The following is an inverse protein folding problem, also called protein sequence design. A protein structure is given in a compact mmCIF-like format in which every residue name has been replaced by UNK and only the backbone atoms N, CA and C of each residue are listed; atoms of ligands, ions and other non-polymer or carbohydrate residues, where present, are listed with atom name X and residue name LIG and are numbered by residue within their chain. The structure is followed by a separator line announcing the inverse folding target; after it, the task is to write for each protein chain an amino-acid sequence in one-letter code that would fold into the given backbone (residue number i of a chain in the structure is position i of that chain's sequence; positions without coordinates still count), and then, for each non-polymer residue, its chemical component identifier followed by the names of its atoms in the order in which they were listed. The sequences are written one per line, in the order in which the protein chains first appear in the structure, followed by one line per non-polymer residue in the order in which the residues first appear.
data_IF_605948519791
#
_entry.id   IF_605948519791
#
_cell.length_a   1.000
_cell.length_b   1.000
_cell.length_c   1.000
_cell.angle_alpha   90.00
_cell.angle_beta   90.00
_cell.angle_gamma   90.00
#
_symmetry.space_group_name_H-M   'P 1'
#
loop_
_entity.id
_entity.type
_entity.pdbx_description
1 polymer ?
#
# COMPACT_ATOMS: atom_id res chain seq x y z
N UNK A 1 14.16 -55.64 53.57
CA UNK A 1 14.45 -56.27 52.28
C UNK A 1 14.15 -55.51 50.85
N UNK A 2 14.63 -55.72 49.63
CA UNK A 2 14.83 -54.92 48.65
C UNK A 2 14.71 -53.34 47.99
N UNK A 3 16.39 -53.80 47.59
CA UNK A 3 16.83 -52.94 46.55
C UNK A 3 15.92 -52.57 45.76
N UNK A 4 16.47 -51.78 44.71
CA UNK A 4 16.32 -51.43 43.45
C UNK A 4 16.91 -50.09 43.33
N UNK A 5 18.45 -49.96 42.25
CA UNK A 5 18.63 -50.01 40.68
C UNK A 5 19.11 -48.69 40.88
N UNK A 6 20.20 -47.84 40.80
CA UNK A 6 20.08 -46.79 39.93
C UNK A 6 20.21 -47.56 37.84
N UNK A 7 19.49 -46.30 37.03
CA UNK A 7 20.12 -46.58 35.77
C UNK A 7 20.45 -45.40 35.57
N UNK A 8 21.56 -44.43 35.02
CA UNK A 8 22.10 -43.53 34.29
C UNK A 8 22.52 -44.17 32.89
N UNK A 9 22.32 -43.38 31.62
CA UNK A 9 22.50 -43.38 30.79
C UNK A 9 21.82 -43.76 29.57
N UNK A 10 21.29 -43.21 28.70
CA UNK A 10 22.35 -42.64 27.50
C UNK A 10 21.86 -41.64 26.42
N UNK A 11 22.26 -41.03 25.99
CA UNK A 11 22.50 -39.70 24.56
C UNK A 11 21.91 -40.29 23.40
N UNK A 12 21.10 -39.84 22.70
CA UNK A 12 20.61 -39.96 21.65
C UNK A 12 21.34 -39.33 20.17
N UNK A 13 22.55 -39.61 20.07
CA UNK A 13 23.09 -39.73 18.29
C UNK A 13 21.95 -39.54 17.52
N UNK A 14 21.37 -38.76 17.03
CA UNK A 14 20.91 -39.13 15.44
C UNK A 14 21.94 -39.17 14.51
N UNK A 15 21.91 -40.18 13.75
CA UNK A 15 22.64 -41.11 12.12
C UNK A 15 21.92 -41.15 11.16
N UNK A 16 22.45 -40.08 9.97
CA UNK A 16 22.30 -39.97 8.86
C UNK A 16 22.10 -41.60 7.88
N UNK A 17 20.87 -41.18 7.33
CA UNK A 17 21.01 -42.60 6.70
C UNK A 17 19.45 -42.34 5.82
N UNK A 18 19.47 -41.72 4.85
CA UNK A 18 19.07 -41.53 3.45
C UNK A 18 19.40 -43.13 2.89
N UNK A 19 17.97 -43.58 2.32
CA UNK A 19 18.15 -44.95 1.60
C UNK A 19 17.81 -44.48 -0.02
N UNK A 20 19.05 -45.01 -1.04
CA UNK A 20 18.96 -44.86 -2.32
C UNK A 20 17.91 -46.12 -2.70
N UNK A 21 16.87 -45.57 -3.15
CA UNK A 21 16.13 -47.09 -4.07
C UNK A 21 17.21 -47.03 -5.15
N UNK A 22 17.10 -48.46 -5.96
CA UNK A 22 18.23 -48.89 -6.74
C UNK A 22 16.88 -49.70 -7.01
N UNK A 23 15.87 -49.30 -8.11
CA UNK A 23 15.08 -49.98 -8.77
C UNK A 23 15.23 -49.88 -10.39
N UNK A 24 16.19 -51.08 -10.92
CA UNK A 24 16.26 -50.57 -12.43
C UNK A 24 14.84 -50.03 -13.21
N UNK A 25 13.97 -50.64 -13.16
CA UNK A 25 12.29 -50.53 -13.88
C UNK A 25 11.73 -48.78 -13.97
N UNK A 26 12.05 -48.35 -13.30
CA UNK A 26 11.68 -47.04 -12.42
C UNK A 26 12.64 -46.17 -14.17
N UNK A 27 13.50 -46.53 -13.71
CA UNK A 27 14.56 -45.31 -14.54
C UNK A 27 14.35 -45.58 -16.16
N UNK A 28 14.19 -46.70 -16.41
CA UNK A 28 13.75 -46.70 -18.12
C UNK A 28 12.42 -45.87 -18.63
N UNK A 29 11.42 -46.06 -17.55
CA UNK A 29 10.04 -45.11 -17.98
C UNK A 29 9.92 -44.23 -17.64
N UNK A 30 10.89 -43.22 -17.15
CA UNK A 30 11.14 -41.94 -17.02
C UNK A 30 12.19 -41.66 -18.18
N UNK A 31 13.18 -42.18 -18.88
CA UNK A 31 13.60 -41.96 -20.14
C UNK A 31 13.01 -41.98 -21.33
N UNK A 32 11.93 -42.61 -21.48
CA UNK A 32 10.89 -42.58 -22.57
C UNK A 32 9.87 -41.46 -22.58
N UNK A 33 9.46 -41.04 -21.29
CA UNK A 33 8.21 -39.76 -21.08
C UNK A 33 9.54 -38.22 -21.64
N UNK A 34 10.52 -38.90 -21.41
CA UNK A 34 11.46 -36.96 -21.37
C UNK A 34 11.77 -37.02 -23.39
N UNK A 35 11.60 -38.43 -23.79
CA UNK A 35 12.16 -38.93 -24.83
C UNK A 35 10.95 -38.01 -26.16
N UNK A 36 9.96 -38.26 -25.49
CA UNK A 36 8.57 -38.21 -26.34
C UNK A 36 8.42 -36.37 -26.10
N UNK A 37 8.42 -36.14 -25.07
CA UNK A 37 7.90 -34.88 -24.64
C UNK A 37 8.89 -34.00 -25.46
N UNK A 38 10.55 -34.66 -25.95
CA UNK A 38 11.29 -33.63 -26.34
C UNK A 38 10.96 -33.59 -28.01
N UNK A 39 10.88 -34.73 -28.42
CA UNK A 39 10.25 -34.83 -30.05
C UNK A 39 8.73 -34.46 -29.82
N UNK A 40 7.87 -33.41 -29.31
CA UNK A 40 6.68 -32.98 -29.57
C UNK A 40 7.42 -31.34 -29.44
N UNK A 41 7.85 -31.20 -28.53
CA UNK A 41 8.30 -29.72 -28.71
C UNK A 41 9.05 -29.43 -30.23
N UNK A 42 10.26 -30.06 -30.27
CA UNK A 42 10.91 -30.71 -31.77
C UNK A 42 9.70 -29.81 -32.96
N UNK A 43 8.92 -30.69 -32.99
CA UNK A 43 7.79 -30.81 -34.30
C UNK A 43 6.69 -29.35 -34.12
N UNK A 44 6.65 -28.97 -32.98
CA UNK A 44 6.20 -27.46 -32.70
C UNK A 44 6.76 -26.40 -32.85
N UNK A 45 8.54 -26.58 -32.59
CA UNK A 45 9.55 -25.41 -32.99
C UNK A 45 9.72 -25.74 -34.27
N UNK A 46 9.71 -26.57 -35.34
CA UNK A 46 9.27 -26.77 -36.80
C UNK A 46 8.27 -26.68 -37.62
N UNK A 47 6.95 -26.19 -36.88
CA UNK A 47 5.91 -25.62 -37.19
C UNK A 47 5.59 -24.36 -37.28
N UNK A 48 6.20 -24.01 -35.82
CA UNK A 48 6.29 -22.45 -35.92
C UNK A 48 7.14 -21.57 -36.76
N UNK A 49 8.69 -22.51 -36.94
CA UNK A 49 9.51 -22.05 -37.80
C UNK A 49 9.01 -22.25 -39.55
N UNK A 50 8.46 -23.04 -39.96
CA UNK A 50 8.12 -23.32 -41.44
C UNK A 50 6.71 -22.16 -41.34
N UNK A 51 6.15 -21.53 -40.39
CA UNK A 51 5.13 -20.59 -40.58
C UNK A 51 5.80 -19.61 -40.60
N UNK A 52 6.89 -18.87 -39.67
CA UNK A 52 7.45 -17.39 -39.97
C UNK A 52 8.48 -17.48 -41.08
N UNK A 53 8.46 -18.73 -41.69
CA UNK A 53 9.23 -18.80 -43.02
C UNK A 53 8.44 -17.83 -44.27
N UNK A 54 7.20 -18.86 -44.42
CA UNK A 54 6.31 -18.62 -45.21
C UNK A 54 5.64 -17.17 -45.40
N UNK A 55 5.84 -16.78 -43.99
CA UNK A 55 5.19 -14.71 -43.99
C UNK A 55 6.40 -14.05 -44.44
N UNK A 56 7.95 -14.69 -44.03
CA UNK A 56 9.00 -13.41 -44.65
C UNK A 56 9.15 -13.98 -46.30
N UNK A 57 8.33 -15.32 -47.23
CA UNK A 57 8.16 -14.86 -48.56
C UNK A 57 7.02 -14.18 -48.78
N UNK A 58 5.60 -14.08 -48.00
CA UNK A 58 4.90 -13.12 -48.71
C UNK A 58 5.25 -11.35 -48.77
N UNK A 59 6.16 -11.14 -48.43
CA UNK A 59 6.81 -9.73 -48.43
C UNK A 59 7.35 -8.79 -49.31
N UNK A 60 7.64 -9.17 -50.85
CA UNK A 60 8.06 -9.03 -51.72
C UNK A 60 7.78 -8.82 -52.54
N UNK A 61 6.48 -8.05 -52.98
CA UNK A 61 6.10 -7.19 -54.04
C UNK A 61 5.42 -5.72 -53.47
N UNK A 62 6.16 -4.51 -53.87
CA UNK A 62 5.73 -3.41 -54.58
C UNK A 62 6.96 -2.37 -54.49
N UNK A 63 7.82 -2.11 -55.25
CA UNK A 63 8.18 -0.71 -55.31
C UNK A 63 8.23 -1.18 -57.03
N UNK A 64 7.75 0.57 -57.48
CA UNK A 64 8.20 1.98 -57.21
C UNK A 64 7.14 2.46 -58.47
N UNK A 65 6.94 4.05 -58.42
CA UNK A 65 6.94 4.96 -59.52
C UNK A 65 7.19 6.26 -59.29
N UNK A 66 8.44 6.50 -59.56
CA UNK A 66 8.81 8.29 -59.12
C UNK A 66 8.69 9.43 -60.26
N UNK A 67 8.34 10.87 -59.18
CA UNK A 67 8.32 11.52 -60.27
C UNK A 67 8.03 12.98 -60.42
N UNK A 68 9.49 13.82 -59.43
CA UNK A 68 9.51 15.14 -59.73
C UNK A 68 8.60 16.75 -59.29
N UNK A 69 9.44 17.28 -58.49
CA UNK A 69 9.96 18.56 -58.58
C UNK A 69 8.43 19.79 -58.54
N UNK A 70 8.88 20.86 -57.88
CA UNK A 70 9.28 22.06 -57.97
C UNK A 70 9.14 22.78 -56.01
N UNK A 71 9.97 23.38 -56.03
CA UNK A 71 9.89 24.74 -55.12
C UNK A 71 9.45 26.01 -55.15
N UNK A 72 8.79 26.65 -53.85
CA UNK A 72 8.81 28.48 -54.00
C UNK A 72 7.83 28.34 -53.17
N UNK A 73 8.83 29.37 -52.10
CA UNK A 73 7.96 30.43 -51.03
C UNK A 73 7.22 31.12 -51.15
N UNK A 74 6.43 31.56 -50.48
CA UNK A 74 5.74 32.53 -50.05
C UNK A 74 5.41 32.80 -48.62
N UNK A 75 6.20 33.99 -47.73
CA UNK A 75 5.58 33.94 -46.82
C UNK A 75 4.15 35.00 -46.40
N UNK A 76 3.39 34.53 -45.88
CA UNK A 76 2.80 35.96 -45.54
C UNK A 76 1.58 35.41 -43.65
N UNK A 77 2.13 36.94 -43.20
CA UNK A 77 1.70 36.65 -42.16
C UNK A 77 -0.03 36.96 -41.61
N UNK A 78 -0.20 36.49 -40.40
CA UNK A 78 -1.06 36.68 -39.52
C UNK A 78 -2.61 36.84 -39.64
N UNK A 79 -3.71 36.09 -39.03
CA UNK A 79 -4.79 36.14 -38.05
C UNK A 79 -4.39 35.83 -36.54
N UNK A 80 -3.80 36.84 -35.26
CA UNK A 80 -4.57 36.67 -34.26
C UNK A 80 -5.57 36.28 -34.00
N UNK A 81 -5.97 34.65 -33.96
CA UNK A 81 -6.96 34.28 -33.00
C UNK A 81 -6.65 34.51 -31.57
N UNK A 82 -7.40 35.79 -30.97
CA UNK A 82 -7.04 35.35 -29.81
C UNK A 82 -8.19 34.25 -28.97
N UNK A 83 -7.02 33.30 -28.74
CA UNK A 83 -7.16 32.47 -27.65
C UNK A 83 -8.27 32.78 -26.87
N UNK A 84 -9.79 32.54 -26.70
CA UNK A 84 -10.09 32.64 -25.27
C UNK A 84 -9.86 31.86 -24.35
N UNK A 85 -9.45 32.45 -23.31
CA UNK A 85 -8.76 31.63 -22.01
C UNK A 85 -9.08 30.42 -21.79
N UNK A 86 -8.31 29.77 -21.73
CA UNK A 86 -8.87 27.91 -21.61
C UNK A 86 -9.54 28.25 -19.81
N UNK A 87 -10.62 27.61 -19.28
CA UNK A 87 -10.48 27.42 -17.85
C UNK A 87 -9.24 27.07 -17.38
N UNK A 88 -8.58 27.47 -16.27
CA UNK A 88 -7.26 27.55 -15.41
C UNK A 88 -7.32 25.60 -14.93
N UNK A 89 -6.96 25.49 -15.64
CA UNK A 89 -6.70 23.44 -14.99
C UNK A 89 -6.67 23.56 -13.79
N UNK A 90 -6.79 22.36 -13.23
CA UNK A 90 -7.19 22.37 -11.73
C UNK A 90 -5.40 21.21 -11.61
N UNK A 91 -4.35 21.40 -11.37
CA UNK A 91 -3.34 20.41 -11.16
C UNK A 91 -3.37 20.70 -9.75
N UNK A 92 -3.69 19.17 -9.12
CA UNK A 92 -4.05 19.14 -7.53
C UNK A 92 -2.47 18.99 -7.14
N UNK A 93 -1.87 18.90 -5.73
CA UNK A 93 -1.07 19.10 -5.30
C UNK A 93 0.76 18.25 -5.93
N UNK A 94 0.16 17.46 -6.29
CA UNK A 94 1.37 16.45 -7.37
C UNK A 94 1.51 16.83 -8.93
N UNK A 95 2.76 17.16 -9.19
CA UNK A 95 3.48 17.47 -9.99
C UNK A 95 3.03 16.94 -11.55
N UNK A 96 2.81 17.36 -12.64
CA UNK A 96 3.17 16.85 -13.76
C UNK A 96 2.02 16.34 -14.49
N UNK A 97 0.90 16.61 -14.16
CA UNK A 97 -0.06 16.57 -14.26
C UNK A 97 -0.92 16.50 -15.41
N UNK A 98 -0.98 15.28 -16.55
CA UNK A 98 -0.68 15.09 -17.78
C UNK A 98 -2.40 15.37 -18.40
N UNK A 99 -3.30 15.72 -17.61
CA UNK A 99 -4.52 15.60 -18.01
C UNK A 99 -5.48 16.92 -17.53
N UNK A 100 -6.66 17.17 -17.56
CA UNK A 100 -7.44 18.80 -17.30
C UNK A 100 -7.47 17.79 -15.91
N UNK A 101 -7.52 17.28 -15.17
CA UNK A 101 -7.73 16.96 -13.66
C UNK A 101 -7.11 16.18 -13.14
N UNK A 102 -6.13 16.19 -11.67
CA UNK A 102 -5.73 15.57 -11.19
C UNK A 102 -6.03 15.72 -9.64
N UNK A 103 -5.94 14.30 -9.23
CA UNK A 103 -6.00 14.05 -7.76
C UNK A 103 -4.44 13.16 -6.99
N UNK A 104 -3.72 14.24 -5.89
CA UNK A 104 -2.90 13.15 -5.34
C UNK A 104 -3.28 12.96 -3.66
N UNK A 105 -3.45 11.23 -4.06
CA UNK A 105 -3.52 10.63 -2.13
C UNK A 105 -1.85 10.13 -2.13
N UNK A 106 -1.91 10.46 -0.73
CA UNK A 106 -0.98 9.77 -0.30
C UNK A 106 -1.68 8.91 0.87
N UNK A 107 -0.68 8.11 1.02
CA UNK A 107 -1.13 6.63 1.70
C UNK A 107 0.30 6.32 2.68
N UNK A 108 0.19 5.70 3.69
CA UNK A 108 1.16 5.55 4.89
C UNK A 108 0.86 4.08 5.40
N UNK A 109 2.02 3.54 5.77
CA UNK A 109 1.76 2.51 6.78
C UNK A 109 1.29 2.41 7.77
N UNK A 110 1.52 1.13 8.93
CA UNK A 110 0.11 1.42 9.99
C UNK A 110 1.01 2.39 11.00
N UNK A 111 -0.03 2.78 11.90
CA UNK A 111 0.09 3.52 13.12
C UNK A 111 -0.19 2.83 14.48
N UNK A 112 1.07 1.72 14.39
CA UNK A 112 1.05 1.11 15.21
C UNK A 112 2.10 0.96 15.97
N UNK A 113 1.53 1.79 17.70
CA UNK A 113 1.50 2.55 18.83
C UNK A 113 1.83 1.06 19.84
N UNK A 114 3.00 1.27 20.67
CA UNK A 114 3.35 0.33 21.83
C UNK A 114 4.07 1.02 22.81
N UNK A 115 3.97 0.66 24.02
CA UNK A 115 4.68 1.27 25.29
C UNK A 115 5.97 1.78 25.43
N UNK A 116 6.96 1.08 24.85
CA UNK A 116 8.58 1.45 24.22
C UNK A 116 8.24 2.11 23.41
N UNK A 117 7.27 2.94 22.72
CA UNK A 117 7.55 4.32 21.68
C UNK A 117 7.10 5.40 22.55
N UNK A 118 5.51 5.08 22.81
CA UNK A 118 4.84 6.11 23.04
C UNK A 118 5.27 6.71 24.72
N UNK A 119 6.38 5.85 25.40
CA UNK A 119 6.58 6.86 26.90
C UNK A 119 7.33 7.90 26.46
N UNK A 120 8.31 7.36 25.30
CA UNK A 120 8.91 8.75 24.95
C UNK A 120 8.28 9.99 24.66
N UNK A 121 7.22 9.88 24.45
CA UNK A 121 6.52 11.21 24.13
C UNK A 121 5.32 11.84 25.22
N UNK A 122 5.84 10.94 26.62
CA UNK A 122 5.05 11.42 27.84
C UNK A 122 5.29 13.11 28.05
N UNK A 123 3.85 13.69 28.33
CA UNK A 123 4.08 14.71 29.31
C UNK A 123 4.63 14.57 30.51
N UNK A 124 4.17 15.57 31.31
CA UNK A 124 4.21 15.87 32.71
C UNK A 124 3.59 14.44 33.83
N UNK A 125 2.53 14.74 33.04
CA UNK A 125 1.02 13.81 33.52
C UNK A 125 0.44 12.77 32.72
N UNK A 126 0.91 11.23 33.19
CA UNK A 126 0.44 10.63 31.48
C UNK A 126 -1.71 10.00 32.28
N UNK A 127 -1.80 10.68 33.11
CA UNK A 127 -3.13 10.64 33.28
C UNK A 127 -3.95 11.90 33.23
N UNK A 128 -3.46 12.68 32.90
CA UNK A 128 -3.95 14.00 32.17
C UNK A 128 -5.35 13.95 31.08
N UNK A 129 -6.35 14.74 31.40
CA UNK A 129 -7.50 14.56 30.66
C UNK A 129 -7.75 15.75 29.81
N UNK A 130 -6.62 16.57 29.62
CA UNK A 130 -6.97 18.15 28.81
C UNK A 130 -5.67 17.68 27.53
N UNK A 131 -5.56 16.62 26.94
CA UNK A 131 -4.55 16.57 25.73
C UNK A 131 -2.66 16.24 26.26
N UNK A 132 -2.95 16.82 27.38
CA UNK A 132 -0.92 16.49 27.23
C UNK A 132 -0.84 15.76 28.09
N UNK A 133 -1.35 14.77 28.10
CA UNK A 133 -0.66 13.09 28.59
C UNK A 133 0.57 12.92 27.76
N UNK A 134 0.40 13.11 26.59
CA UNK A 134 1.27 12.65 25.71
C UNK A 134 1.18 13.78 24.22
N UNK A 135 2.46 14.08 23.63
CA UNK A 135 2.57 14.75 22.20
C UNK A 135 3.84 14.76 21.56
N UNK A 136 2.81 12.94 20.61
CA UNK A 136 3.69 12.89 19.41
C UNK A 136 3.66 13.81 18.39
N UNK A 137 3.60 15.28 18.55
CA UNK A 137 3.74 16.05 17.23
C UNK A 137 5.00 16.30 16.40
N UNK A 138 5.97 15.94 17.26
CA UNK A 138 7.39 16.03 16.86
C UNK A 138 7.81 14.17 15.96
N UNK A 139 7.30 13.12 16.53
CA UNK A 139 7.16 11.60 16.15
C UNK A 139 6.96 12.08 14.25
N UNK A 140 5.67 12.80 14.01
CA UNK A 140 5.08 12.82 12.80
C UNK A 140 5.44 14.10 11.80
N UNK A 141 6.19 15.05 12.59
CA UNK A 141 6.38 16.31 11.67
C UNK A 141 7.07 16.61 10.57
N UNK A 142 8.07 15.11 10.31
CA UNK A 142 8.71 15.32 8.80
C UNK A 142 8.14 14.61 8.04
N UNK A 143 6.71 14.04 8.13
CA UNK A 143 5.76 13.67 7.21
C UNK A 143 4.79 14.75 6.61
N UNK A 144 4.98 15.91 7.21
CA UNK A 144 4.51 17.03 6.95
C UNK A 144 4.71 17.47 5.50
N UNK A 145 5.97 17.61 5.03
CA UNK A 145 6.31 18.00 3.72
C UNK A 145 5.94 17.21 2.46
N UNK A 146 5.38 16.15 3.11
CA UNK A 146 5.00 15.00 1.84
C UNK A 146 3.46 15.38 1.87
N UNK A 147 2.60 14.93 3.01
CA UNK A 147 1.44 15.56 3.24
C UNK A 147 0.63 16.92 2.43
N UNK A 148 1.66 17.64 2.90
CA UNK A 148 1.40 19.21 1.75
C UNK A 148 1.85 18.86 0.60
N UNK A 149 2.44 18.49 0.29
CA UNK A 149 2.87 18.00 -1.37
C UNK A 149 2.11 16.81 -1.68
N UNK A 150 0.80 16.77 -1.33
CA UNK A 150 -0.21 15.46 -1.59
C UNK A 150 -1.96 16.60 -1.13
N UNK A 151 -2.72 15.58 -1.97
CA UNK A 151 -4.10 16.63 -1.66
C UNK A 151 -4.57 16.01 -0.97
N UNK A 152 -4.27 14.34 -0.57
CA UNK A 152 -5.98 13.91 0.44
C UNK A 152 -4.60 13.14 1.26
N UNK A 153 -3.99 13.04 2.27
CA UNK A 153 -3.32 12.07 3.36
C UNK A 153 -4.52 10.92 3.74
N UNK A 154 -3.98 10.51 3.82
CA UNK A 154 -4.95 8.90 4.59
C UNK A 154 -3.85 7.92 5.14
N UNK A 155 -4.03 8.05 6.48
CA UNK A 155 -3.47 7.16 7.48
C UNK A 155 -4.08 6.21 7.76
N UNK A 156 -2.95 4.93 7.91
CA UNK A 156 -3.70 3.61 8.34
C UNK A 156 -3.83 3.53 10.12
N UNK A 157 -4.67 3.52 10.72
CA UNK A 157 -4.68 3.26 12.15
C UNK A 157 -5.74 1.97 12.64
N UNK A 158 -4.04 1.31 12.77
CA UNK A 158 -4.25 0.35 13.21
C UNK A 158 -4.78 -0.66 15.02
N UNK A 159 -4.81 0.17 15.49
CA UNK A 159 -4.96 0.29 16.89
C UNK A 159 -6.33 0.81 17.81
N UNK A 160 -7.01 0.46 18.54
CA UNK A 160 -7.70 1.48 19.35
C UNK A 160 -7.15 2.15 19.95
N UNK A 161 -7.82 3.66 20.49
CA UNK A 161 -7.67 4.23 21.37
C UNK A 161 -8.14 4.37 22.66
N UNK A 162 -7.39 4.56 23.63
CA UNK A 162 -7.66 4.82 24.98
C UNK A 162 -8.91 5.97 24.99
N UNK A 163 -9.86 6.33 25.89
CA UNK A 163 -10.02 7.87 26.64
C UNK A 163 -8.81 8.13 26.87
N UNK A 164 -8.87 9.58 27.07
CA UNK A 164 -7.89 10.18 27.45
C UNK A 164 -7.43 10.48 29.19
N UNK A 165 -6.46 10.31 29.36
CA UNK A 165 -5.81 9.39 31.03
C UNK A 165 -5.94 8.09 30.60
N UNK A 166 -6.03 7.22 29.95
CA UNK A 166 -6.26 6.42 30.30
C UNK A 166 -7.19 5.62 30.20
N UNK A 167 -7.13 4.06 30.32
CA UNK A 167 -6.16 3.10 31.27
C UNK A 167 -5.48 2.63 29.51
N UNK A 168 -3.93 3.09 29.50
CA UNK A 168 -3.18 2.18 28.37
C UNK A 168 -2.85 1.04 27.97
N UNK A 169 -2.98 0.11 27.25
CA UNK A 169 -2.59 -0.99 26.96
C UNK A 169 -1.95 -1.09 25.62
N UNK A 170 -0.73 -2.38 25.57
CA UNK A 170 -0.38 -2.61 24.26
C UNK A 170 -0.72 -4.18 23.84
N UNK A 171 0.07 -4.74 22.97
CA UNK A 171 -0.20 -6.09 22.61
C UNK A 171 -0.26 -7.29 23.62
N UNK A 172 -1.39 -7.64 23.73
CA UNK A 172 -2.11 -8.36 22.38
C UNK A 172 -2.75 -7.71 22.26
N UNK A 173 -4.21 -6.76 23.26
CA UNK A 173 -5.11 -5.81 23.59
C UNK A 173 -5.12 -4.48 23.26
N UNK A 174 -5.04 -3.74 22.32
CA UNK A 174 -4.58 -2.63 22.69
C UNK A 174 -5.42 -1.77 23.21
N UNK A 175 -4.90 -0.50 23.44
CA UNK A 175 -5.91 0.87 23.75
C UNK A 175 -4.72 2.31 24.32
N UNK A 176 -4.27 2.52 23.41
CA UNK A 176 -2.88 3.81 22.60
C UNK A 176 -3.81 5.07 23.26
N UNK A 177 -2.55 5.64 23.49
CA UNK A 177 -2.93 7.13 24.14
C UNK A 177 -3.81 7.87 22.56
N UNK A 178 -5.03 8.66 23.06
CA UNK A 178 -5.72 9.33 22.22
C UNK A 178 -5.26 10.51 21.67
N UNK A 179 -3.85 11.09 21.94
CA UNK A 179 -3.41 12.22 21.55
C UNK A 179 -2.59 11.80 20.11
N UNK A 180 -2.60 10.48 19.44
CA UNK A 180 -2.02 10.59 18.18
C UNK A 180 -3.09 11.10 17.57
N UNK A 181 -4.08 11.02 17.43
CA UNK A 181 -5.73 11.46 16.23
C UNK A 181 -5.19 12.78 16.67
N UNK A 182 -4.56 13.69 17.49
CA UNK A 182 -4.17 15.17 17.55
C UNK A 182 -2.85 15.43 17.07
N UNK A 183 -1.79 14.90 16.88
CA UNK A 183 -0.88 14.38 16.02
C UNK A 183 -1.13 14.04 15.03
N UNK A 184 -1.39 13.66 14.26
CA UNK A 184 -2.09 13.17 13.12
C UNK A 184 -3.20 14.18 12.19
N UNK A 185 -3.80 14.84 12.79
CA UNK A 185 -4.48 15.70 12.81
C UNK A 185 -3.20 17.07 12.50
N UNK A 186 -2.95 17.20 13.36
CA UNK A 186 -1.75 18.69 13.73
C UNK A 186 -0.83 18.57 11.98
N UNK A 187 -0.49 17.08 11.70
CA UNK A 187 0.52 16.93 10.30
C UNK A 187 -0.36 17.20 9.02
N UNK A 188 -2.04 17.18 9.63
CA UNK A 188 -2.52 17.85 8.20
C UNK A 188 -3.33 15.94 7.45
N UNK A 189 -2.79 14.48 8.17
CA UNK A 189 -4.19 13.45 7.61
C UNK A 189 -5.19 14.12 8.17
N UNK A 190 -5.82 13.92 6.63
CA UNK A 190 -7.46 14.23 6.37
C UNK A 190 -8.28 12.82 6.24
N UNK A 191 -7.74 11.97 6.32
CA UNK A 191 -8.71 10.68 6.57
C UNK A 191 -7.70 9.16 7.31
N UNK A 192 -8.21 8.39 7.45
CA UNK A 192 -7.73 7.16 8.43
C UNK A 192 -8.69 5.95 8.09
N UNK A 193 -8.03 5.19 8.01
CA UNK A 193 -8.55 3.76 7.46
C UNK A 193 -8.31 3.21 8.86
N UNK A 194 -9.50 2.25 9.48
CA UNK A 194 -9.29 1.41 10.25
C UNK A 194 -9.81 0.17 10.32
N UNK A 195 -9.82 -0.68 9.34
CA UNK A 195 -9.84 -2.16 9.46
C UNK A 195 -8.78 -3.07 9.63
N UNK A 196 -8.79 -3.40 10.31
CA UNK A 196 -7.34 -4.09 10.70
C UNK A 196 -7.56 -5.02 11.93
N UNK A 197 -6.49 -6.02 12.02
CA UNK A 197 -6.98 -7.58 12.93
C UNK A 197 -7.32 -6.99 14.41
N UNK A 198 -6.67 -5.44 15.07
CA UNK A 198 -6.88 -4.77 16.19
C UNK A 198 -8.27 -4.28 16.10
N UNK A 199 -9.10 -3.92 15.17
CA UNK A 199 -10.48 -3.21 14.98
C UNK A 199 -10.88 -3.45 16.47
N UNK A 200 -10.97 -4.71 16.81
CA UNK A 200 -11.97 -5.06 18.15
C UNK A 200 -11.29 -5.26 19.10
N UNK A 201 -10.38 -5.25 19.32
CA UNK A 201 -9.70 -5.02 20.73
C UNK A 201 -10.07 -3.99 22.00
N UNK A 202 -10.50 -3.01 21.58
CA UNK A 202 -11.63 -2.49 22.85
C UNK A 202 -13.22 -2.62 22.49
N UNK A 203 -13.94 -3.40 21.49
CA UNK A 203 -15.04 -3.47 21.01
C UNK A 203 -15.67 -2.57 20.47
N UNK A 204 -17.55 -2.13 21.32
CA UNK A 204 -17.94 -1.56 20.14
C UNK A 204 -18.13 -0.06 20.78
N UNK A 205 -17.23 -0.02 22.16
CA UNK A 205 -16.92 0.88 22.85
C UNK A 205 -15.37 2.14 22.66
N UNK A 206 -14.50 0.74 22.12
CA UNK A 206 -13.05 0.98 21.10
C UNK A 206 -13.21 2.10 19.91
N UNK A 207 -14.59 1.31 19.24
CA UNK A 207 -14.89 2.11 18.05
C UNK A 207 -15.33 3.08 17.83
N UNK A 208 -16.39 3.17 19.09
CA UNK A 208 -17.07 4.36 19.13
C UNK A 208 -16.14 5.57 19.75
N UNK A 209 -15.26 5.12 20.50
CA UNK A 209 -14.32 6.52 20.92
C UNK A 209 -13.15 6.82 19.91
N UNK A 210 -12.53 6.11 19.19
CA UNK A 210 -11.81 6.44 17.94
C UNK A 210 -12.79 7.15 17.13
N UNK A 211 -14.07 6.88 16.67
CA UNK A 211 -14.83 7.61 15.67
C UNK A 211 -14.91 8.69 16.47
N UNK A 212 -15.77 9.53 17.65
CA UNK A 212 -15.78 10.52 18.14
C UNK A 212 -14.57 11.01 17.87
N UNK A 213 -13.56 10.33 18.37
CA UNK A 213 -12.01 11.06 18.40
C UNK A 213 -11.67 11.98 17.27
N UNK A 214 -11.77 10.81 16.13
CA UNK A 214 -11.34 10.91 14.62
C UNK A 214 -12.36 12.73 14.00
N UNK A 215 -13.36 12.44 14.24
CA UNK A 215 -14.54 13.10 14.07
C UNK A 215 -14.28 14.84 14.65
N UNK A 216 -13.94 14.65 16.09
CA UNK A 216 -13.70 15.70 16.81
C UNK A 216 -12.39 16.31 16.21
N UNK A 217 -11.32 15.49 15.75
CA UNK A 217 -10.13 16.09 15.17
C UNK A 217 -10.42 16.79 13.40
N UNK A 218 -11.33 16.78 12.91
CA UNK A 218 -11.67 16.46 11.47
C UNK A 218 -10.85 16.08 10.41
N UNK A 219 -10.91 14.58 11.23
CA UNK A 219 -9.97 13.36 10.45
C UNK A 219 -11.66 12.72 9.78
N UNK A 220 -11.59 12.38 8.52
CA UNK A 220 -12.45 11.48 7.95
C UNK A 220 -11.91 10.18 7.93
N UNK A 221 -13.32 9.12 8.35
CA UNK A 221 -12.88 7.93 8.49
C UNK A 221 -13.53 6.60 7.83
N UNK A 222 -12.85 5.84 7.68
CA UNK A 222 -13.88 4.28 7.18
C UNK A 222 -13.13 3.03 7.69
N UNK A 223 -14.29 1.96 7.97
CA UNK A 223 -13.14 0.48 7.92
C UNK A 223 -14.12 -0.10 9.24
N UNK A 224 -14.69 0.12 10.30
CA UNK A 224 -15.44 0.16 11.42
C UNK A 224 -16.51 1.06 11.88
N UNK A 225 -17.41 0.93 12.49
CA UNK A 225 -18.69 1.53 12.72
C UNK A 225 -19.21 1.44 13.35
N UNK A 226 -19.72 2.51 14.07
CA UNK A 226 -20.81 2.85 15.04
C UNK A 226 -22.16 2.18 15.18
N UNK A 227 -22.44 2.06 13.84
CA UNK A 227 -24.18 1.57 13.56
C UNK A 227 -24.02 0.96 12.19
N UNK A 228 -24.92 0.37 11.72
CA UNK A 228 -25.32 -0.95 10.81
C UNK A 228 -25.41 0.37 9.43
N UNK A 229 -26.04 1.57 9.85
CA UNK A 229 -26.60 2.63 8.64
C UNK A 229 -25.22 2.77 8.30
N UNK A 230 -23.90 3.40 9.08
CA UNK A 230 -22.84 3.85 8.48
C UNK A 230 -21.86 3.05 8.25
N UNK A 231 -22.04 1.47 8.26
CA UNK A 231 -21.34 0.32 7.54
C UNK A 231 -21.52 0.87 5.97
N UNK A 232 -22.53 0.87 5.86
CA UNK A 232 -23.61 0.69 3.98
C UNK A 232 -22.76 2.24 3.36
N UNK A 233 -22.05 3.06 4.41
CA UNK A 233 -21.82 4.60 3.00
C UNK A 233 -20.39 3.99 3.02
N UNK A 234 -20.23 4.80 1.61
CA UNK A 234 -18.45 4.85 1.73
C UNK A 234 -18.25 6.49 2.17
N UNK A 235 -16.64 6.74 1.93
CA UNK A 235 -16.19 7.38 2.50
C UNK A 235 -15.87 8.29 1.26
N UNK A 236 -16.38 9.48 1.14
CA UNK A 236 -15.98 10.16 -0.18
C UNK A 236 -15.59 11.51 0.28
N UNK A 237 -13.81 11.57 -0.44
CA UNK A 237 -13.63 13.01 0.41
C UNK A 237 -13.39 13.95 -0.76
N UNK A 238 -13.72 14.90 -0.83
CA UNK A 238 -13.51 16.10 -2.00
C UNK A 238 -11.85 16.56 -1.21
N UNK A 239 -10.72 16.76 -2.73
CA UNK A 239 -9.83 17.04 -2.95
C UNK A 239 -9.61 18.60 -3.09
N UNK A 240 -8.95 19.32 -1.27
CA UNK A 240 -9.31 20.69 -0.88
C UNK A 240 -9.06 21.40 -2.27
N UNK A 241 -7.80 20.94 -3.46
CA UNK A 241 -7.24 21.49 -4.22
C UNK A 241 -8.17 21.80 -4.99
N UNK A 242 -9.45 20.90 -5.79
CA UNK A 242 -10.51 20.83 -6.47
C UNK A 242 -10.16 19.88 -7.37
N UNK A 243 -9.15 18.87 -7.74
CA UNK A 243 -8.80 17.75 -7.94
C UNK A 243 -9.96 16.79 -8.46
N UNK A 244 -10.75 16.56 -7.89
CA UNK A 244 -11.63 15.77 -7.86
C UNK A 244 -12.20 15.08 -6.38
N UNK A 245 -12.92 14.15 -6.84
CA UNK A 245 -13.36 13.06 -5.56
C UNK A 245 -12.66 11.95 -5.13
N UNK A 246 -12.42 11.28 -4.10
CA UNK A 246 -11.48 10.33 -3.60
C UNK A 246 -12.91 9.28 -3.13
N UNK A 247 -13.25 8.32 -3.57
CA UNK A 247 -14.03 7.38 -2.77
C UNK A 247 -13.23 6.47 -2.16
N UNK A 248 -12.93 6.11 -0.91
CA UNK A 248 -12.26 5.64 0.23
C UNK A 248 -12.66 3.97 0.87
N UNK A 249 -12.60 3.00 0.49
CA UNK A 249 -12.82 1.74 0.99
C UNK A 249 -11.65 1.16 2.23
N UNK A 250 -12.08 0.40 3.04
CA UNK A 250 -10.88 -0.34 3.89
C UNK A 250 -11.70 -1.79 4.10
N UNK A 251 -10.33 -2.87 4.23
CA UNK A 251 -11.21 -4.19 4.94
C UNK A 251 -10.04 -5.19 5.29
N UNK A 252 -10.21 -5.78 6.17
CA UNK A 252 -9.29 -6.77 7.04
C UNK A 252 -9.50 -8.11 7.03
N UNK A 253 -8.53 -9.18 6.92
CA UNK A 253 -8.63 -10.56 6.72
C UNK A 253 -8.85 -11.14 8.15
N UNK A 254 -8.48 -10.26 9.53
CA UNK A 254 -8.60 -10.97 10.48
C UNK A 254 -8.52 -9.68 11.70
N UNK A 255 -9.53 -10.55 12.94
CA UNK A 255 -10.03 -9.48 14.26
C UNK A 255 -8.99 -10.50 14.98
N UNK A 256 -7.95 -11.30 14.91
CA UNK A 256 -7.18 -11.75 16.05
C UNK A 256 -8.21 -12.63 16.70
N UNK A 257 -8.66 -13.63 15.94
CA UNK A 257 -9.99 -14.39 15.95
C UNK A 257 -11.11 -13.97 17.40
N UNK A 258 -11.14 -12.49 17.50
CA UNK A 258 -12.27 -11.63 17.90
C UNK A 258 -13.29 -11.81 17.17
N UNK A 259 -14.86 -12.01 17.33
CA UNK A 259 -16.03 -11.83 16.48
C UNK A 259 -16.92 -10.18 17.20
N UNK A 260 -16.67 -9.83 16.30
CA UNK A 260 -17.99 -8.48 16.58
C UNK A 260 -19.33 -8.68 17.13
N UNK A 261 -19.82 -8.03 17.85
CA UNK A 261 -21.52 -8.07 18.03
C UNK A 261 -22.07 -8.32 16.83
N UNK A 262 -21.83 -7.66 15.61
CA UNK A 262 -22.40 -7.82 14.59
C UNK A 262 -21.36 -7.94 13.65
N UNK A 263 -21.52 -8.44 12.43
CA UNK A 263 -21.00 -8.34 11.14
C UNK A 263 -20.34 -6.95 10.31
N UNK A 264 -21.46 -6.33 10.61
CA UNK A 264 -21.15 -5.21 10.19
C UNK A 264 -20.19 -3.90 10.73
N UNK A 265 -19.65 -4.34 11.90
CA UNK A 265 -19.01 -3.58 12.91
C UNK A 265 -17.45 -3.44 12.02
N UNK A 266 -16.87 -4.36 11.31
CA UNK A 266 -15.74 -3.80 10.87
C UNK A 266 -15.86 -4.72 9.39
N UNK A 267 -15.46 -3.93 8.45
CA UNK A 267 -15.10 -4.19 6.64
C UNK A 267 -14.74 -5.43 6.92
N UNK A 268 -14.83 -6.49 7.19
CA UNK A 268 -14.23 -7.88 6.36
C UNK A 268 -13.53 -7.52 5.07
N UNK A 269 -12.82 -8.38 5.11
CA UNK A 269 -12.10 -9.59 3.56
C UNK A 269 -11.03 -10.53 3.80
N UNK A 270 -12.56 -11.87 4.23
CA UNK A 270 -12.25 -12.91 4.66
C UNK A 270 -11.41 -13.69 4.12
N UNK A 271 -10.68 -14.70 4.19
CA UNK A 271 -9.67 -15.22 3.47
C UNK A 271 -10.95 -16.17 2.49
N UNK A 272 -10.56 -16.92 1.34
CA UNK A 272 -11.12 -17.70 0.38
C UNK A 272 -11.87 -19.31 0.52
N UNK A 273 -11.53 -19.37 2.00
CA UNK A 273 -11.78 -20.67 2.70
C UNK A 273 -13.33 -20.48 3.52
N UNK A 274 -13.38 -18.84 3.66
CA UNK A 274 -14.30 -18.52 4.76
C UNK A 274 -15.92 -18.23 4.12
N UNK A 275 -16.78 -19.14 4.73
CA UNK A 275 -18.17 -19.07 4.10
C UNK A 275 -18.90 -17.59 3.24
N UNK A 276 -18.19 -16.70 4.11
CA UNK A 276 -18.73 -15.07 3.54
C UNK A 276 -17.52 -14.64 2.79
N UNK A 277 -16.49 -14.90 2.53
CA UNK A 277 -15.74 -14.38 1.57
C UNK A 277 -16.27 -13.76 0.30
N UNK A 278 -16.73 -14.21 -0.35
CA UNK A 278 -17.73 -12.93 -1.70
C UNK A 278 -18.62 -12.48 -1.18
N UNK A 279 -19.54 -12.41 0.23
CA UNK A 279 -20.31 -11.39 0.51
C UNK A 279 -19.27 -10.49 0.67
N UNK A 280 -17.98 -10.49 1.31
CA UNK A 280 -16.87 -9.67 1.63
C UNK A 280 -16.46 -9.00 0.61
N UNK A 281 -16.61 -9.48 -0.35
CA UNK A 281 -15.81 -9.06 -1.80
C UNK A 281 -17.44 -7.80 -2.37
N UNK A 282 -18.25 -8.31 -2.45
CA UNK A 282 -19.74 -8.06 -3.25
C UNK A 282 -19.93 -6.87 -2.52
N UNK A 283 -19.50 -6.52 -0.59
CA UNK A 283 -19.59 -5.54 0.01
C UNK A 283 -18.61 -4.83 0.13
N UNK A 284 -17.47 -4.74 -0.55
CA UNK A 284 -16.69 -4.28 -0.88
C UNK A 284 -16.64 -3.29 -1.96
N UNK A 285 -17.69 -3.90 -3.04
CA UNK A 285 -17.78 -3.53 -4.52
C UNK A 285 -19.31 -2.77 -3.88
N UNK A 286 -19.96 -2.77 -3.63
CA UNK A 286 -21.13 -2.06 -3.41
C UNK A 286 -20.84 -0.55 -3.03
N UNK A 287 -19.94 -0.52 -1.76
CA UNK A 287 -19.34 0.92 -1.39
C UNK A 287 -18.80 1.92 -2.47
N UNK A 288 -18.06 0.78 -3.32
CA UNK A 288 -17.30 1.48 -4.36
C UNK A 288 -17.98 2.32 -5.60
N UNK A 289 -19.53 1.36 -5.94
CA UNK A 289 -20.44 1.87 -6.81
C UNK A 289 -20.88 2.91 -6.26
N UNK A 290 -21.40 2.81 -5.02
CA UNK A 290 -22.05 3.88 -4.30
C UNK A 290 -21.25 4.78 -3.85
N UNK A 291 -19.79 4.44 -3.69
CA UNK A 291 -19.18 6.14 -3.79
C UNK A 291 -19.00 6.80 -5.12
N UNK A 292 -18.76 6.18 -6.36
CA UNK A 292 -19.32 6.50 -7.83
C UNK A 292 -20.45 7.50 -7.84
N UNK A 293 -21.72 6.76 -7.07
CA UNK A 293 -23.06 7.40 -7.02
C UNK A 293 -23.06 9.13 -6.66
N UNK A 294 -22.48 8.94 -5.38
CA UNK A 294 -21.80 9.88 -4.63
C UNK A 294 -20.73 11.26 -5.54
N UNK A 295 -20.25 10.78 -6.78
CA UNK A 295 -19.76 11.61 -7.41
C UNK A 295 -18.24 11.27 -7.68
N UNK A 296 -17.87 10.14 -6.64
CA UNK A 296 -16.63 10.00 -6.69
C UNK A 296 -15.35 9.63 -8.17
N UNK A 297 -14.28 10.03 -8.57
CA UNK A 297 -13.66 10.44 -9.68
C UNK A 297 -12.46 9.16 -9.72
N UNK A 298 -12.14 8.53 -8.50
CA UNK A 298 -11.71 7.51 -8.24
C UNK A 298 -12.36 6.73 -6.64
N UNK A 299 -11.86 5.87 -6.72
CA UNK A 299 -12.10 4.78 -6.08
C UNK A 299 -10.78 4.19 -5.29
N UNK A 300 -10.45 4.03 -4.32
CA UNK A 300 -9.45 3.08 -3.56
C UNK A 300 -9.77 1.99 -2.48
N UNK A 301 -9.37 1.37 -2.22
CA UNK A 301 -9.45 0.28 -1.10
C UNK A 301 -8.00 -0.48 -0.70
N UNK A 302 -7.90 0.04 1.06
CA UNK A 302 -7.16 -0.57 1.94
C UNK A 302 -7.51 -1.68 2.14
N UNK A 303 -6.09 -2.70 1.95
CA UNK A 303 -6.24 -4.00 1.83
C UNK A 303 -5.55 -4.50 3.40
N UNK A 304 -5.98 -4.61 4.62
CA UNK A 304 -4.93 -5.12 5.63
C UNK A 304 -5.42 -6.72 5.87
N UNK A 305 -4.09 -6.86 5.13
CA UNK A 305 -3.82 -8.58 4.93
C UNK A 305 -2.27 -8.62 5.85
N UNK A 306 -2.44 -9.98 6.57
CA UNK A 306 -1.56 -10.04 8.26
C UNK A 306 -0.73 -11.61 8.19
N UNK A 307 -0.05 -11.82 7.12
CA UNK A 307 1.31 -12.40 7.11
C UNK A 307 1.98 -11.65 7.32
N UNK A 308 1.95 -11.27 8.79
CA UNK A 308 3.34 -10.29 9.05
C UNK A 308 4.73 -10.70 8.59
N UNK A 309 5.54 -9.67 8.60
CA UNK A 309 6.92 -9.68 8.24
C UNK A 309 7.58 -10.11 7.01
N UNK A 310 6.62 -10.56 6.49
CA UNK A 310 6.66 -11.21 4.66
C UNK A 310 7.27 -9.94 4.22
N UNK A 311 8.73 -9.67 3.36
CA UNK A 311 8.77 -8.56 2.61
C UNK A 311 8.57 -8.89 1.22
N UNK A 312 7.86 -10.05 0.34
CA UNK A 312 7.12 -10.62 -0.55
C UNK A 312 5.53 -10.43 -0.88
N UNK A 313 5.14 -10.13 -1.57
CA UNK A 313 3.61 -10.80 -1.07
C UNK A 313 2.93 -12.10 -1.39
N UNK A 314 2.68 -12.74 -0.81
CA UNK A 314 2.19 -14.41 -0.46
C UNK A 314 1.66 -14.65 -1.26
N UNK A 315 0.55 -15.69 -1.78
CA UNK A 315 0.15 -16.20 -2.42
C UNK A 315 -1.52 -16.00 -2.29
N UNK A 316 -2.20 -16.27 -1.04
CA UNK A 316 -2.95 -15.57 -0.53
C UNK A 316 -3.39 -13.88 -0.76
N UNK A 317 -2.39 -13.30 0.07
CA UNK A 317 -2.63 -11.66 -0.34
C UNK A 317 -2.39 -11.31 -1.72
N UNK A 318 -1.81 -12.20 -2.59
CA UNK A 318 -1.90 -11.90 -4.38
C UNK A 318 -3.21 -12.43 -4.82
N UNK A 319 -4.13 -13.34 -4.39
CA UNK A 319 -4.99 -13.70 -4.83
C UNK A 319 -6.06 -12.97 -4.28
N UNK A 320 -6.22 -12.74 -3.28
CA UNK A 320 -7.42 -11.48 -2.71
C UNK A 320 -7.47 -10.00 -3.73
N UNK A 321 -6.16 -9.60 -3.71
CA UNK A 321 -5.76 -8.50 -4.15
C UNK A 321 -6.31 -8.45 -5.97
N UNK A 322 -6.05 -9.51 -6.61
CA UNK A 322 -6.45 -9.86 -7.83
C UNK A 322 -7.69 -9.83 -7.85
N UNK A 323 -8.75 -10.69 -7.26
CA UNK A 323 -10.28 -10.62 -7.09
C UNK A 323 -10.48 -9.42 -7.30
N UNK A 324 -10.07 -8.37 -6.09
CA UNK A 324 -10.65 -6.99 -5.87
C UNK A 324 -10.40 -6.72 -6.98
N UNK A 325 -9.03 -6.45 -7.82
CA UNK A 325 -8.88 -5.48 -9.26
C UNK A 325 -9.40 -6.16 -10.70
N UNK A 326 -10.06 -7.49 -10.46
CA UNK A 326 -10.56 -8.27 -11.60
C UNK A 326 -12.50 -7.75 -11.46
N UNK A 327 -12.61 -7.19 -10.10
CA UNK A 327 -14.03 -6.81 -9.92
C UNK A 327 -14.70 -5.57 -10.91
N UNK A 328 -12.95 -4.49 -10.78
CA UNK A 328 -13.13 -3.30 -12.11
C UNK A 328 -13.70 -2.00 -11.54
N UNK A 329 -13.92 -2.08 -9.67
CA UNK A 329 -14.43 -1.28 -9.34
C UNK A 329 -13.73 -0.41 -8.39
N UNK A 330 -12.15 -1.01 -8.10
CA UNK A 330 -11.07 0.15 -7.67
C UNK A 330 -10.30 0.53 -8.48
N UNK A 331 -9.81 1.90 -8.78
CA UNK A 331 -8.57 2.35 -9.59
C UNK A 331 -7.39 1.81 -8.74
N UNK A 332 -7.13 1.83 -7.90
CA UNK A 332 -5.85 1.43 -6.74
C UNK A 332 -6.23 0.19 -5.80
N UNK A 333 -5.49 -0.47 -5.23
CA UNK A 333 -5.68 -1.48 -4.21
C UNK A 333 -4.16 -1.17 -3.04
N UNK A 334 -4.23 -0.81 -2.10
CA UNK A 334 -3.18 -0.68 -1.63
C UNK A 334 -3.14 -1.23 -0.28
N UNK A 335 -2.20 -2.22 0.45
CA UNK A 335 -2.01 -3.11 1.64
C UNK A 335 -1.28 -2.15 2.85
N UNK A 336 -1.73 -3.19 4.01
CA UNK A 336 -1.03 -2.43 5.35
C UNK A 336 -1.39 -4.14 6.03
N UNK A 337 -0.45 -3.95 7.01
CA UNK A 337 -0.56 -5.08 8.21
C UNK A 337 0.46 -6.12 8.18
N UNK A 338 1.43 -6.15 7.37
CA UNK A 338 2.12 -6.76 7.21
C UNK A 338 3.74 -6.80 8.02
N UNK A 339 3.10 -5.49 8.24
CA UNK A 339 4.42 -4.40 8.90
C UNK A 339 5.51 -4.30 8.36
N UNK A 340 5.81 -4.82 7.12
CA UNK A 340 6.99 -4.36 5.98
C UNK A 340 6.53 -3.69 4.99
N UNK A 341 7.53 -3.35 4.02
CA UNK A 341 7.12 -2.97 2.48
C UNK A 341 7.24 -3.96 1.97
N UNK A 342 6.36 -4.29 0.95
CA UNK A 342 5.92 -5.31 -0.14
C UNK A 342 5.92 -4.75 -1.74
N UNK A 343 5.71 -5.62 -2.52
CA UNK A 343 5.82 -5.49 -3.93
C UNK A 343 5.03 -4.51 -4.32
N UNK A 344 5.02 -3.63 -5.49
CA UNK A 344 4.16 -2.74 -6.41
C UNK A 344 3.61 -3.64 -7.49
N UNK A 345 2.89 -3.71 -7.87
CA UNK A 345 2.36 -4.79 -9.27
C UNK A 345 1.03 -4.07 -10.15
N UNK A 346 1.15 -4.04 -11.24
CA UNK A 346 0.44 -3.32 -12.34
C UNK A 346 -0.12 -4.69 -12.74
N UNK A 347 -1.87 -5.55 -11.91
CA UNK A 347 -2.74 -6.37 -12.18
C UNK A 347 -3.72 -5.90 -13.47
N UNK A 348 -3.22 -6.20 -14.87
CA UNK A 348 -4.82 -6.00 -15.43
C UNK A 348 -5.09 -4.94 -15.57
N UNK A 349 -4.75 -3.60 -15.19
CA UNK A 349 -4.74 -1.77 -15.19
C UNK A 349 -4.47 -1.58 -14.27
N UNK A 350 -4.82 -2.80 -12.89
CA UNK A 350 -5.46 -1.99 -11.59
C UNK A 350 -3.78 -1.87 -10.67
N UNK A 351 -3.42 -0.90 -10.14
CA UNK A 351 -2.09 -0.96 -9.56
C UNK A 351 -2.57 -1.02 -8.07
N UNK A 352 -1.46 -2.42 -7.54
CA UNK A 352 -1.25 -2.97 -6.34
C UNK A 352 -0.46 -2.74 -5.70
N UNK A 353 -0.26 -1.81 -4.28
CA UNK A 353 1.20 -1.79 -3.60
C UNK A 353 0.59 -3.25 -2.66
N UNK A 354 1.22 -4.13 -1.98
CA UNK A 354 1.12 -4.93 -1.18
C UNK A 354 0.91 -4.64 0.09
N UNK A 355 1.94 -3.94 0.56
CA UNK A 355 2.02 -3.54 1.81
C UNK A 355 3.05 -1.93 1.79
N UNK A 356 2.59 -1.33 3.07
CA UNK A 356 3.38 0.15 2.81
C UNK A 356 4.13 -0.32 4.09
N UNK A 357 3.95 -1.31 5.01
CA UNK A 357 4.58 -1.73 6.40
C UNK A 357 4.62 -0.41 7.35
N UNK A 358 5.32 -0.42 8.49
CA UNK A 358 5.08 0.44 9.25
C UNK A 358 5.16 1.75 9.22
N UNK A 359 4.36 3.03 9.34
CA UNK A 359 4.55 4.52 9.42
C UNK A 359 5.14 4.57 10.80
N UNK A 360 4.96 4.38 11.85
CA UNK A 360 5.05 4.21 13.14
C UNK A 360 4.91 3.06 14.29
N UNK A 361 5.75 2.81 14.50
CA UNK A 361 6.22 1.75 15.36
C UNK A 361 7.45 1.35 16.29
N UNK A 362 7.19 0.98 17.21
CA UNK A 362 8.44 0.43 18.45
C UNK A 362 9.07 -0.20 17.38
N UNK A 363 10.60 -0.21 18.05
CA UNK A 363 11.80 -0.66 17.03
C UNK A 363 11.89 -2.47 17.80
N UNK A 364 11.59 -3.27 16.46
CA UNK A 364 12.21 -4.43 17.06
C UNK A 364 13.37 -4.72 17.09
N UNK A 365 14.47 -5.17 18.28
CA UNK A 365 15.80 -5.78 18.17
C UNK A 365 15.41 -7.45 17.76
N UNK A 366 14.45 -8.09 17.46
CA UNK A 366 14.38 -9.17 17.05
C UNK A 366 15.45 -9.79 15.98
N UNK A 367 16.54 -10.12 15.66
CA UNK A 367 16.77 -10.48 14.77
C UNK A 367 16.22 -11.25 13.49
N UNK A 368 15.91 -10.51 12.58
CA UNK A 368 15.16 -11.15 11.34
C UNK A 368 14.07 -10.54 11.00
N UNK A 369 13.62 -9.66 12.12
CA UNK A 369 12.71 -8.72 12.06
C UNK A 369 12.74 -7.32 12.14
N UNK A 370 13.86 -6.79 11.16
CA UNK A 370 14.62 -5.44 10.92
C UNK A 370 13.30 -5.02 9.88
N UNK A 371 12.35 -5.82 9.46
CA UNK A 371 12.07 -5.47 7.90
C UNK A 371 10.38 -4.35 9.35
N UNK A 372 9.80 -4.75 10.25
CA UNK A 372 9.45 -4.14 11.37
C UNK A 372 9.36 -2.73 11.65
N UNK A 373 10.64 -2.50 11.20
CA UNK A 373 11.64 -0.83 11.91
C UNK A 373 11.35 0.15 10.38
N UNK A 374 10.68 -0.28 9.39
CA UNK A 374 10.75 0.32 8.14
C UNK A 374 9.38 0.35 7.52
N UNK A 375 9.05 1.06 6.45
CA UNK A 375 8.19 1.29 5.83
C UNK A 375 8.04 2.44 4.17
N UNK A 376 7.04 2.35 3.56
CA UNK A 376 6.73 3.10 2.77
C UNK A 376 6.04 3.88 3.06
N UNK A 377 5.64 5.05 2.37
CA UNK A 377 4.94 6.07 2.53
C UNK A 377 4.63 6.62 0.53
N UNK A 378 3.01 6.06 0.32
CA UNK A 378 3.36 6.57 -1.72
C UNK A 378 2.02 7.50 -1.30
N UNK A 379 2.75 8.29 -2.65
CA UNK A 379 1.43 9.16 -3.21
C UNK A 379 1.22 8.76 -4.42
N UNK A 380 -0.12 8.28 -4.55
CA UNK A 380 -1.24 7.67 -5.84
C UNK A 380 -1.25 9.23 -6.84
N UNK A 381 -0.79 9.52 -7.76
CA UNK A 381 -1.37 10.55 -8.71
C UNK A 381 -2.42 9.71 -9.52
N UNK A 382 -3.48 10.46 -9.51
CA UNK A 382 -4.73 9.93 -10.66
C UNK A 382 -4.56 11.16 -11.39
N UNK A 383 -5.49 10.96 -12.64
CA UNK A 383 -4.97 11.83 -14.12
C UNK A 383 -6.47 11.15 -14.93
N UNK A 384 -7.31 12.15 -14.85
CA UNK A 384 -8.71 12.40 -15.86
C UNK A 384 -9.04 13.25 -15.80
N UNK A 385 -10.60 13.06 -16.24
CA UNK A 385 -11.44 14.00 -16.45
C UNK A 385 -12.93 14.41 -15.57
N UNK A 386 -13.11 14.53 -14.82
CA UNK A 386 -14.15 15.26 -13.88
C UNK A 386 -15.77 15.16 -14.53
N UNK A 387 -16.39 13.93 -13.93
CA UNK A 387 -17.63 14.23 -14.71
C UNK A 387 -17.90 13.23 -16.31
N UNK A 388 -16.12 12.83 -16.38
CA UNK A 388 -15.88 11.56 -17.63
C UNK A 388 -15.90 10.17 -17.37
N UNK A 389 -16.77 9.38 -16.85
CA UNK A 389 -16.92 7.89 -16.70
C UNK A 389 -15.66 7.44 -17.40
N UNK A 390 -14.99 6.77 -16.65
CA UNK A 390 -13.88 5.91 -16.66
C UNK A 390 -12.11 6.70 -17.67
N UNK A 391 -12.27 8.04 -17.74
CA UNK A 391 -11.20 8.64 -18.34
C UNK A 391 -10.00 8.55 -16.98
N UNK A 392 -10.42 8.20 -15.56
CA UNK A 392 -9.55 8.10 -14.41
C UNK A 392 -8.55 7.27 -14.81
N UNK A 393 -7.39 7.18 -14.63
CA UNK A 393 -6.35 6.39 -14.12
C UNK A 393 -5.05 6.94 -13.35
N UNK A 394 -4.48 5.63 -12.42
CA UNK A 394 -3.21 6.16 -11.94
C UNK A 394 -2.01 6.56 -12.81
N UNK A 395 -1.74 7.70 -12.71
CA UNK A 395 -0.69 8.28 -13.62
C UNK A 395 0.60 8.21 -13.15
N UNK A 396 1.13 8.01 -12.16
CA UNK A 396 2.44 7.51 -11.29
C UNK A 396 1.75 7.50 -9.89
N UNK A 397 2.67 6.71 -9.34
CA UNK A 397 3.07 6.52 -7.92
C UNK A 397 4.44 6.93 -7.37
N UNK A 398 4.80 8.31 -6.57
CA UNK A 398 5.73 8.44 -5.95
C UNK A 398 5.54 7.56 -4.45
N UNK A 399 6.92 7.11 -4.25
CA UNK A 399 7.00 6.13 -3.28
C UNK A 399 8.43 6.80 -2.63
N UNK A 400 8.43 6.76 -0.87
CA UNK A 400 9.57 6.83 -0.02
C UNK A 400 9.79 5.69 1.22
N UNK A 401 10.73 5.47 0.73
CA UNK A 401 11.21 4.37 2.47
C UNK A 401 11.41 4.91 3.61
N UNK A 402 10.89 4.30 4.41
CA UNK A 402 10.89 5.39 5.59
C UNK A 402 11.50 4.59 6.87
N UNK A 403 12.10 5.17 8.00
CA UNK A 403 12.04 4.49 9.47
C UNK A 403 11.79 5.28 10.50
N UNK A 404 11.68 4.40 11.41
CA UNK A 404 10.62 4.65 12.84
C UNK A 404 11.56 5.70 13.62
N UNK A 405 13.07 5.67 13.49
CA UNK A 405 13.71 6.37 14.16
C UNK A 405 14.92 7.07 13.26
N UNK A 406 15.71 8.25 14.44
CA UNK A 406 16.67 9.09 13.35
C UNK A 406 17.00 9.44 14.79
N UNK A 407 18.34 9.15 14.65
CA UNK A 407 19.95 9.33 15.70
C UNK A 407 19.84 8.93 16.24
N UNK A 408 18.38 7.17 17.12
CA UNK A 408 18.37 6.54 17.89
C UNK A 408 17.38 7.24 18.62
N UNK A 409 16.37 8.46 18.85
CA UNK A 409 14.92 8.60 18.53
C UNK A 409 13.77 8.43 17.99
N UNK A 410 12.74 8.37 18.52
CA UNK A 410 11.46 8.02 17.78
C UNK A 410 11.24 9.35 16.81
N UNK A 411 11.22 9.24 15.62
CA UNK A 411 10.82 10.10 14.96
C UNK A 411 10.11 9.56 13.21
N UNK A 412 9.48 9.73 13.02
CA UNK A 412 8.91 9.30 11.34
C UNK A 412 10.37 9.99 10.14
N UNK A 413 11.15 8.95 9.80
CA UNK A 413 12.36 9.50 9.11
C UNK A 413 12.39 8.96 7.18
N UNK A 414 12.34 10.00 6.60
CA UNK A 414 12.54 9.78 5.22
C UNK A 414 14.09 9.12 5.36
N UNK A 415 14.20 7.89 4.53
CA UNK A 415 15.22 7.57 4.07
C UNK A 415 15.95 7.37 2.29
N UNK A 416 15.01 8.57 1.93
CA UNK A 416 15.31 8.75 0.19
C UNK A 416 16.58 9.08 -0.07
N UNK A 417 17.10 8.97 -1.36
CA UNK A 417 18.08 9.54 -1.38
C UNK A 417 18.56 11.08 -0.87
N UNK A 418 17.46 11.99 -0.48
CA UNK A 418 17.65 13.31 -0.59
C UNK A 418 17.79 13.75 0.58
N UNK A 419 17.55 13.01 1.23
CA UNK A 419 17.75 12.62 2.82
C UNK A 419 17.10 14.29 3.55
N UNK A 420 16.28 14.57 3.64
CA UNK A 420 15.47 15.87 3.21
C UNK A 420 15.47 16.22 4.38
N UNK A 421 16.14 15.39 5.41
CA UNK A 421 15.81 15.85 7.19
C UNK A 421 17.83 15.23 7.55
N UNK A 422 18.04 14.71 6.64
CA UNK A 422 19.11 14.24 7.08
C UNK A 422 19.09 12.76 7.49
N UNK A 423 20.08 11.78 8.01
CA UNK A 423 20.30 10.32 7.76
C UNK A 423 19.70 10.04 9.02
N UNK A 424 19.05 8.75 8.82
CA UNK A 424 18.25 8.79 9.81
C UNK A 424 18.96 7.62 10.78
N UNK A 425 20.12 6.95 10.18
CA UNK A 425 21.48 5.97 10.65
C UNK A 425 22.23 6.99 10.79
N UNK A 426 23.50 6.60 9.29
CA UNK A 426 24.03 6.86 8.44
C UNK A 426 23.91 6.83 7.11
N UNK A 427 24.45 7.65 6.49
CA UNK A 427 24.51 7.51 4.84
C UNK A 427 24.61 5.79 4.34
N UNK A 428 25.37 5.26 5.05
CA UNK A 428 25.72 3.70 4.45
C UNK A 428 24.64 3.10 4.70
N UNK A 429 24.02 3.00 6.05
CA UNK A 429 23.20 2.64 6.56
C UNK A 429 22.12 2.41 5.75
N UNK A 430 21.50 3.46 5.51
CA UNK A 430 20.19 4.51 4.89
C UNK A 430 20.58 4.17 3.54
N UNK A 431 21.66 3.97 3.04
CA UNK A 431 21.63 3.19 1.66
C UNK A 431 21.13 1.89 1.45
N UNK A 432 21.50 1.27 2.45
CA UNK A 432 21.81 -0.32 2.20
C UNK A 432 20.44 -0.48 2.47
N UNK A 433 19.50 -0.13 3.39
CA UNK A 433 18.09 -0.60 3.55
C UNK A 433 17.07 0.22 2.25
N UNK A 434 17.35 1.76 1.71
CA UNK A 434 16.57 1.87 0.59
C UNK A 434 16.98 0.87 -0.51
N UNK A 435 18.21 0.17 -0.63
CA UNK A 435 18.29 -0.26 -1.85
C UNK A 435 17.60 -1.83 -1.51
N UNK A 436 17.61 -2.14 -0.40
CA UNK A 436 16.89 -3.19 0.47
C UNK A 436 15.15 -3.60 -0.49
N UNK A 437 14.41 -1.92 0.33
CA UNK A 437 13.26 -1.78 -0.10
C UNK A 437 12.80 -1.61 -1.98
N UNK A 438 13.75 -0.29 -2.16
CA UNK A 438 13.66 -0.68 -4.23
C UNK A 438 13.59 -2.16 -4.64
N UNK A 439 14.48 -3.18 -3.82
CA UNK A 439 14.44 -4.51 -4.77
C UNK A 439 13.54 -5.20 -4.47
N UNK A 440 12.83 -4.93 -2.85
CA UNK A 440 11.25 -5.30 -2.82
C UNK A 440 9.97 -4.65 -3.97
N UNK A 441 10.11 -3.30 -3.87
CA UNK A 441 8.95 -2.38 -4.69
C UNK A 441 9.00 -2.85 -6.08
N UNK A 442 10.17 -3.53 -6.80
CA UNK A 442 10.34 -3.54 -8.31
C UNK A 442 10.42 -4.96 -8.44
N UNK A 443 10.20 -6.16 -7.27
CA UNK A 443 10.31 -7.37 -7.36
C UNK A 443 8.89 -7.82 -8.08
N UNK A 444 7.60 -7.20 -8.10
CA UNK A 444 6.60 -7.67 -9.27
C UNK A 444 6.58 -7.00 -10.52
N UNK A 445 7.70 -6.46 -10.83
CA UNK A 445 7.96 -5.76 -12.26
C UNK A 445 6.89 -4.52 -12.60
N UNK A 446 6.75 -3.59 -11.28
CA UNK A 446 6.60 -2.68 -11.24
C UNK A 446 7.04 -1.36 -12.32
N UNK A 447 6.66 -0.91 -13.05
CA UNK A 447 7.50 0.15 -14.38
C UNK A 447 7.57 1.63 -13.34
N UNK A 448 9.57 1.64 -13.91
CA UNK A 448 10.14 2.29 -13.37
C UNK A 448 9.74 3.98 -13.73
N UNK A 449 8.75 4.44 -14.84
CA UNK A 449 8.36 5.24 -15.84
C UNK A 449 6.90 5.45 -15.00
N UNK A 450 6.45 4.85 -14.15
CA UNK A 450 5.34 5.30 -12.93
C UNK A 450 5.62 5.07 -11.71
N UNK A 451 5.93 4.13 -11.15
CA UNK A 451 6.33 4.08 -9.83
C UNK A 451 7.60 4.40 -9.20
N UNK A 452 7.97 5.54 -9.01
CA UNK A 452 9.21 6.33 -8.79
C UNK A 452 9.21 6.50 -7.36
N UNK A 453 11.31 6.87 -6.71
CA UNK A 453 10.99 6.93 -5.54
C UNK A 453 10.85 8.21 -5.86
N UNK A 454 10.80 8.99 -4.65
CA UNK A 454 10.14 10.20 -4.45
C UNK A 454 11.45 11.39 -3.65
N UNK A 455 11.71 12.43 -4.46
CA UNK A 455 12.68 13.15 -4.28
C UNK A 455 11.95 14.59 -3.77
N UNK A 456 11.84 14.55 -2.50
CA UNK A 456 10.73 15.44 -1.98
C UNK A 456 11.81 17.14 -2.43
N UNK A 457 12.84 17.10 -2.24
CA UNK A 457 13.60 17.92 -1.83
C UNK A 457 13.66 18.77 -3.63
N UNK A 458 13.66 17.98 -4.34
CA UNK A 458 13.60 17.94 -5.79
C UNK A 458 12.74 18.75 -6.52
N UNK A 459 11.31 18.08 -5.49
CA UNK A 459 10.00 18.94 -6.08
C UNK A 459 9.64 20.00 -5.79
N UNK A 460 10.32 20.23 -4.12
CA UNK A 460 10.19 22.04 -3.82
C UNK A 460 10.73 22.78 -4.61
N UNK A 461 12.00 22.35 -4.74
CA UNK A 461 13.08 23.02 -5.91
C UNK A 461 12.89 23.84 -7.13
N UNK A 462 11.92 22.82 -7.62
CA UNK A 462 11.15 23.10 -9.00
C UNK A 462 9.64 24.32 -9.00
N UNK A 463 9.00 23.99 -7.85
CA UNK A 463 7.94 24.39 -7.23
C UNK A 463 7.86 25.69 -7.08
N UNK A 464 9.18 26.17 -6.32
CA UNK A 464 9.65 27.75 -6.23
C UNK A 464 10.30 28.79 -6.73
N UNK A 465 10.43 28.15 -8.92
CA UNK A 465 11.02 28.50 -9.57
C UNK A 465 9.71 29.13 -10.61
N UNK A 466 8.58 28.99 -10.38
CA UNK A 466 7.27 29.05 -10.92
C UNK A 466 6.58 30.40 -10.25
#
# INVERSE_FOLDING_TARGET
MWSMRRNRGSAMRYRDKAVHARNPEVLVAGRRRLAIVAAVVLVVLLAVGGWFLAQCLRSSQSQAGQGATTQMDVAKQKKHVVKKAEPKEHHGNSPDCPDTDCIAMMVNGDLLFHPGLWDNFAGPNTAATDGTAYDFTSLFEPMRKYIDASDIAVCEFETPIAPRGGPYTGYPVFNIPSEVADAAAKVGYRACTHASNHSWDQGADGITRLWNTLDQDGIAQTGSYKTEEDSTKPLVIDSPTGGGKLGLIAGTVSLNAQTPDYDWRVDRLRESGDPNHQADIDKAVAKAKEARKQGADVVAIAMHSVQEYLDYADSWQQSEAHELADTGAFDVIYGAGCHCAQPVENYNGTWIIYGLGNAVTVTSYIPGNEVNNQGVTARVQFAGKKGVAGSWRVNRIDWVPTANVRQGQYQWCPISDDHPDGACWNETEDANQRQRIWNVIYSMGADQNVVREWNITAEQAGSSGK
#
